data_IF_541093935303
#
_entry.id   IF_541093935303
#
_cell.length_a   1.000
_cell.length_b   1.000
_cell.length_c   1.000
_cell.angle_alpha   90.00
_cell.angle_beta   90.00
_cell.angle_gamma   90.00
#
_symmetry.space_group_name_H-M   'P 1'
#
loop_
_entity.id
_entity.type
_entity.pdbx_description
1 polymer ?
#
# COMPACT_ATOMS: atom_id res chain seq x y z
N UNK A 1 -18.22 13.22 0.60
CA UNK A 1 -17.23 12.29 0.28
C UNK A 1 -17.45 11.04 0.76
N UNK A 2 -17.51 10.14 0.12
CA UNK A 2 -17.50 8.39 0.47
C UNK A 2 -16.09 8.17 -0.39
N UNK A 3 -15.08 7.87 0.64
CA UNK A 3 -13.49 7.43 0.60
C UNK A 3 -13.09 6.50 -0.08
N UNK A 4 -14.08 5.05 -0.34
CA UNK A 4 -14.24 4.39 -1.47
C UNK A 4 -14.97 4.52 -2.75
N UNK A 5 -15.18 5.89 -3.51
CA UNK A 5 -15.21 6.22 -4.25
C UNK A 5 -14.53 6.71 -5.27
N UNK A 6 -13.57 6.18 -5.89
CA UNK A 6 -12.33 7.03 -6.89
C UNK A 6 -13.18 8.11 -7.92
N UNK A 7 -14.28 8.20 -7.75
CA UNK A 7 -15.06 9.06 -8.93
C UNK A 7 -15.26 10.82 -7.37
N UNK A 8 -15.31 10.05 -6.26
CA UNK A 8 -15.63 11.51 -5.41
C UNK A 8 -14.25 11.74 -5.15
N UNK A 9 -13.18 10.73 -4.77
CA UNK A 9 -11.71 10.96 -3.93
C UNK A 9 -11.01 11.58 -5.09
N UNK A 10 -10.78 11.14 -6.26
CA UNK A 10 -10.02 11.47 -7.24
C UNK A 10 -8.47 10.00 -6.37
N UNK A 11 -7.50 10.31 -7.82
CA UNK A 11 -6.56 9.23 -8.07
C UNK A 11 -5.16 10.01 -8.65
N UNK A 12 -4.27 9.75 -7.89
CA UNK A 12 -3.01 10.29 -8.80
C UNK A 12 -2.21 9.33 -8.51
N UNK A 13 -1.43 9.55 -9.24
CA UNK A 13 0.34 9.22 -9.74
C UNK A 13 1.28 10.81 -9.86
N UNK A 14 2.44 10.33 -9.10
CA UNK A 14 3.27 11.27 -8.44
C UNK A 14 4.86 10.76 -8.81
N UNK A 15 5.56 10.75 -9.81
CA UNK A 15 6.56 11.14 -10.36
C UNK A 15 7.48 11.86 -9.18
N UNK A 16 9.14 11.44 -9.45
CA UNK A 16 9.92 12.49 -9.46
C UNK A 16 10.34 13.38 -11.08
N UNK A 17 10.52 14.30 -11.11
CA UNK A 17 10.19 15.14 -12.44
C UNK A 17 11.79 14.83 -13.12
N UNK A 18 13.00 14.12 -12.78
CA UNK A 18 14.06 13.45 -13.47
C UNK A 18 13.36 11.55 -14.03
N UNK A 19 12.05 11.35 -13.60
CA UNK A 19 11.64 10.26 -13.37
C UNK A 19 11.81 9.45 -14.55
N UNK A 20 12.63 8.25 -15.10
CA UNK A 20 12.96 7.64 -16.43
C UNK A 20 11.47 7.32 -16.92
N UNK A 21 10.71 7.92 -18.06
CA UNK A 21 9.43 8.14 -18.79
C UNK A 21 9.54 6.19 -18.93
N UNK A 22 10.14 5.66 -19.18
CA UNK A 22 9.89 4.15 -19.36
C UNK A 22 8.94 3.48 -18.12
N UNK A 23 9.09 4.37 -17.07
CA UNK A 23 8.54 3.38 -15.69
C UNK A 23 6.67 3.84 -15.91
N UNK A 24 6.83 5.26 -16.56
CA UNK A 24 5.18 5.86 -16.40
C UNK A 24 4.44 4.89 -17.29
N UNK A 25 5.23 4.14 -18.79
CA UNK A 25 4.93 3.44 -19.70
C UNK A 25 4.92 2.17 -19.13
N UNK A 26 5.52 1.65 -18.40
CA UNK A 26 5.40 0.47 -17.94
C UNK A 26 3.80 0.07 -16.94
N UNK A 27 3.36 1.27 -16.34
CA UNK A 27 2.19 1.28 -15.18
C UNK A 27 1.18 1.97 -15.97
N UNK A 28 1.22 1.82 -17.48
CA UNK A 28 0.29 2.36 -18.35
C UNK A 28 -1.48 1.82 -18.38
N UNK A 29 -1.27 0.50 -18.09
CA UNK A 29 -2.11 -0.47 -17.86
C UNK A 29 -3.34 -0.45 -16.42
N UNK A 30 -2.27 0.14 -15.40
CA UNK A 30 -2.68 0.76 -13.92
C UNK A 30 -3.33 2.56 -14.39
N UNK A 31 -2.52 3.14 -14.84
CA UNK A 31 -2.87 4.96 -15.09
C UNK A 31 -4.15 4.86 -15.51
N UNK A 32 -4.37 4.09 -16.78
CA UNK A 32 -5.54 3.99 -17.30
C UNK A 32 -6.78 3.54 -16.85
N UNK A 33 -6.82 2.69 -16.10
CA UNK A 33 -8.00 2.05 -15.03
C UNK A 33 -8.15 2.98 -13.83
N UNK A 34 -7.17 3.42 -13.78
CA UNK A 34 -7.48 4.65 -12.14
C UNK A 34 -8.21 5.96 -12.68
N UNK A 35 -7.71 6.29 -14.36
CA UNK A 35 -8.19 7.45 -14.89
C UNK A 35 -9.77 6.80 -15.27
N UNK A 36 -9.93 5.60 -15.46
CA UNK A 36 -11.39 5.01 -15.99
C UNK A 36 -12.67 5.15 -14.58
N UNK A 37 -12.01 4.99 -13.83
CA UNK A 37 -12.26 4.93 -12.27
C UNK A 37 -12.41 6.32 -11.35
N UNK A 38 -11.04 7.35 -11.78
CA UNK A 38 -11.55 8.51 -10.93
C UNK A 38 -11.78 9.80 -11.83
N UNK A 39 -12.31 9.48 -13.30
CA UNK A 39 -12.59 10.16 -14.34
C UNK A 39 -12.03 11.36 -14.35
N UNK A 40 -12.53 12.85 -14.25
CA UNK A 40 -12.13 14.03 -14.03
C UNK A 40 -11.06 14.27 -12.79
N UNK A 41 -11.37 13.35 -11.88
CA UNK A 41 -10.57 13.92 -10.42
C UNK A 41 -9.36 12.87 -10.65
N UNK A 42 -9.33 12.27 -12.09
CA UNK A 42 -7.58 12.36 -11.82
C UNK A 42 -6.40 12.42 -12.49
N UNK A 43 -5.31 12.82 -11.89
CA UNK A 43 -4.36 13.80 -12.22
C UNK A 43 -2.95 12.61 -12.38
N UNK A 44 -1.81 12.62 -12.97
CA UNK A 44 -1.05 12.71 -12.99
C UNK A 44 0.58 13.67 -13.06
N UNK A 45 1.46 13.52 -11.73
CA UNK A 45 2.61 14.45 -11.48
C UNK A 45 3.52 14.16 -12.21
N UNK A 46 4.20 14.50 -13.11
CA UNK A 46 5.61 14.43 -13.59
C UNK A 46 6.22 15.38 -14.31
N UNK A 47 7.73 15.25 -14.91
CA UNK A 47 8.17 16.43 -15.29
C UNK A 47 8.19 17.92 -14.30
N UNK A 48 7.99 18.76 -14.81
CA UNK A 48 8.04 19.89 -14.16
C UNK A 48 6.98 19.72 -12.64
N UNK A 49 6.30 19.22 -13.47
CA UNK A 49 4.43 18.82 -12.52
C UNK A 49 5.08 17.92 -10.67
N UNK A 50 6.01 16.71 -11.40
CA UNK A 50 6.28 16.32 -10.20
C UNK A 50 7.17 16.79 -9.20
N UNK A 51 7.59 15.69 -8.38
CA UNK A 51 8.59 15.92 -7.20
C UNK A 51 10.11 16.67 -7.73
N UNK A 52 10.30 18.13 -7.71
CA UNK A 52 11.83 18.44 -7.36
C UNK A 52 12.44 18.49 -6.45
N UNK A 53 13.82 17.82 -6.89
CA UNK A 53 14.78 17.95 -5.67
C UNK A 53 14.65 19.14 -4.59
N UNK A 54 14.36 18.74 -3.03
CA UNK A 54 14.24 19.39 -1.98
C UNK A 54 12.67 19.84 -2.35
N UNK A 55 12.29 19.99 -2.25
CA UNK A 55 10.48 19.96 -2.47
C UNK A 55 9.88 19.69 -0.85
N UNK A 56 9.64 19.85 -0.21
CA UNK A 56 8.79 20.05 0.89
C UNK A 56 6.97 19.60 0.46
N UNK A 57 5.76 18.80 1.11
CA UNK A 57 4.81 18.81 0.87
C UNK A 57 4.44 20.05 0.72
N UNK A 58 4.44 20.89 1.82
CA UNK A 58 4.19 22.11 2.09
C UNK A 58 4.37 23.32 0.20
N UNK A 59 5.92 23.02 -0.07
CA UNK A 59 6.22 23.73 -1.12
C UNK A 59 5.64 23.37 -2.54
N UNK A 60 5.34 22.01 -2.65
CA UNK A 60 4.59 21.74 -3.45
C UNK A 60 3.32 21.84 -3.59
N UNK A 61 2.25 21.76 -2.44
CA UNK A 61 0.56 21.96 -2.07
C UNK A 61 0.99 24.01 -2.92
N UNK A 62 1.66 24.61 -2.15
CA UNK A 62 1.58 26.13 -2.77
C UNK A 62 1.55 26.43 -3.78
N UNK A 63 2.75 25.15 -4.95
CA UNK A 63 2.85 25.41 -6.38
C UNK A 63 2.11 25.62 -6.80
N UNK A 64 1.63 24.09 -6.73
CA UNK A 64 -0.12 23.48 -7.52
C UNK A 64 -1.18 23.88 -6.60
N UNK A 65 -1.30 25.26 -5.84
CA UNK A 65 -2.43 25.86 -5.35
C UNK A 65 -3.30 25.39 -4.65
N UNK A 66 -3.16 24.25 -3.81
CA UNK A 66 -3.50 23.34 -3.20
C UNK A 66 -3.86 23.93 -1.53
N UNK A 67 -4.88 24.15 -1.16
CA UNK A 67 -5.16 24.89 0.12
C UNK A 67 -5.32 23.89 0.82
N UNK A 68 -4.06 24.52 2.60
CA UNK A 68 -4.09 23.62 3.43
C UNK A 68 -4.96 23.15 4.14
N UNK A 69 -5.29 22.16 4.78
CA UNK A 69 -6.08 21.53 5.59
C UNK A 69 -6.80 19.65 5.02
N UNK A 70 -8.18 19.94 5.12
CA UNK A 70 -9.23 18.42 4.68
C UNK A 70 -8.62 18.19 2.94
N UNK A 71 -8.59 17.21 2.79
CA UNK A 71 -8.40 17.17 1.26
C UNK A 71 -9.66 17.44 0.33
N UNK A 72 -9.49 18.14 -0.69
CA UNK A 72 -10.04 19.51 -1.45
C UNK A 72 -10.14 18.10 -3.08
N UNK A 73 -10.41 17.06 -3.35
CA UNK A 73 -10.10 16.64 -5.03
C UNK A 73 -10.44 17.03 -6.00
N UNK A 74 -11.29 18.16 -5.85
CA UNK A 74 -10.88 19.44 -7.10
C UNK A 74 -9.37 19.85 -7.44
N UNK A 75 -8.83 20.13 -6.23
CA UNK A 75 -7.58 20.52 -6.27
C UNK A 75 -6.56 19.69 -6.11
N UNK A 76 -6.71 19.05 -5.58
CA UNK A 76 -5.43 17.46 -5.85
C UNK A 76 -6.35 15.93 -5.25
N UNK A 77 -6.42 14.93 -6.11
CA UNK A 77 -6.74 14.03 -5.61
C UNK A 77 -6.20 13.42 -4.13
N UNK A 78 -7.19 12.31 -3.44
CA UNK A 78 -7.14 12.14 -2.07
C UNK A 78 -6.09 11.18 -1.96
N UNK A 79 -6.32 10.02 -3.31
CA UNK A 79 -5.03 8.98 -2.97
C UNK A 79 -4.47 9.14 -3.94
N UNK A 80 -2.97 8.90 -3.41
CA UNK A 80 -1.35 9.38 -4.35
C UNK A 80 -0.63 7.93 -4.28
N UNK A 81 -0.16 7.55 -5.48
CA UNK A 81 0.59 6.78 -5.51
C UNK A 81 1.86 7.05 -6.20
N UNK A 82 2.77 7.31 -5.21
CA UNK A 82 4.27 7.79 -5.29
C UNK A 82 4.94 6.62 -5.63
N UNK A 83 5.70 7.18 -7.02
CA UNK A 83 6.55 6.07 -7.83
C UNK A 83 8.05 6.15 -7.96
N UNK A 84 8.39 5.51 -6.83
CA UNK A 84 10.08 6.04 -6.73
C UNK A 84 10.61 5.54 -5.13
N UNK A 85 12.16 5.70 -5.28
CA UNK A 85 12.45 4.84 -4.15
C UNK A 85 12.58 5.92 -2.82
N UNK A 86 13.35 6.12 -1.92
CA UNK A 86 13.07 7.05 -1.03
C UNK A 86 14.27 7.94 -1.19
N UNK A 87 15.15 7.96 -1.73
CA UNK A 87 16.22 8.52 -2.45
C UNK A 87 16.09 9.54 -2.87
N UNK A 88 15.00 9.21 -4.06
CA UNK A 88 14.37 10.48 -5.33
C UNK A 88 13.47 11.11 -4.42
N UNK A 89 12.34 10.47 -3.72
CA UNK A 89 11.48 10.78 -3.10
C UNK A 89 11.60 10.82 -1.83
N UNK A 90 11.79 11.44 -0.71
CA UNK A 90 12.17 11.48 0.57
C UNK A 90 11.03 10.79 1.65
N UNK A 91 11.09 10.10 2.17
CA UNK A 91 9.76 10.06 3.29
C UNK A 91 9.11 10.84 3.99
N UNK A 92 10.13 11.86 4.15
CA UNK A 92 9.65 13.08 4.82
C UNK A 92 8.78 13.46 4.07
N UNK A 93 8.40 13.50 2.98
CA UNK A 93 7.62 14.25 1.89
C UNK A 93 6.53 13.07 1.60
N UNK A 94 6.72 11.80 1.74
CA UNK A 94 5.28 11.28 2.11
C UNK A 94 4.95 10.97 3.81
N UNK A 95 5.21 11.26 4.53
CA UNK A 95 4.77 11.39 5.66
C UNK A 95 4.20 12.84 5.80
N UNK A 96 4.12 13.59 5.24
CA UNK A 96 3.59 14.89 5.38
C UNK A 96 2.55 15.18 4.76
N UNK A 97 3.03 14.30 3.34
CA UNK A 97 1.90 14.04 2.43
C UNK A 97 0.24 13.31 3.14
N UNK A 98 0.67 12.20 3.67
CA UNK A 98 -0.03 11.22 4.22
C UNK A 98 -0.92 12.05 5.69
N UNK A 99 -0.67 13.02 5.79
CA UNK A 99 -1.58 13.57 6.94
C UNK A 99 -2.76 14.00 6.38
N UNK A 100 -2.83 14.40 5.30
CA UNK A 100 -4.02 15.13 4.62
C UNK A 100 -4.38 14.43 3.37
N UNK A 101 -3.96 13.16 2.96
CA UNK A 101 -3.84 12.55 1.68
C UNK A 101 -3.84 10.73 2.09
N UNK A 102 -4.31 9.90 1.49
CA UNK A 102 -4.17 8.60 1.68
C UNK A 102 -2.69 8.06 0.44
N UNK A 103 -1.50 8.04 1.28
CA UNK A 103 -0.35 8.23 0.08
C UNK A 103 0.13 6.52 0.05
N UNK A 104 0.30 5.73 -0.87
CA UNK A 104 1.10 4.31 -1.09
C UNK A 104 2.23 4.72 -2.06
N UNK A 105 3.05 4.01 -1.71
CA UNK A 105 4.47 4.00 -2.58
C UNK A 105 4.88 2.86 -3.01
N UNK A 106 5.44 2.34 -4.29
CA UNK A 106 6.36 1.50 -5.12
C UNK A 106 7.36 2.16 -5.64
N UNK A 107 8.36 1.27 -5.53
CA UNK A 107 9.67 1.23 -6.36
C UNK A 107 10.26 -0.25 -6.94
N UNK A 108 10.51 -0.52 -7.92
CA UNK A 108 10.90 -1.78 -8.13
C UNK A 108 12.73 -1.68 -9.09
N UNK A 109 12.97 -2.28 -8.91
CA UNK A 109 14.54 -2.13 -9.81
C UNK A 109 14.72 -2.47 -11.19
N UNK A 110 13.34 -3.10 -11.83
CA UNK A 110 12.95 -3.24 -12.87
C UNK A 110 12.12 -3.06 -13.75
N UNK A 111 11.68 -2.79 -14.55
CA UNK A 111 10.90 -2.01 -15.47
C UNK A 111 9.04 -3.41 -16.00
N UNK A 112 9.95 -4.87 -15.62
CA UNK A 112 9.15 -5.74 -15.78
C UNK A 112 8.13 -5.71 -14.78
N UNK A 113 8.98 -5.22 -13.36
CA UNK A 113 7.89 -5.72 -12.14
C UNK A 113 7.16 -4.34 -12.08
N UNK A 114 7.08 -3.46 -12.50
CA UNK A 114 6.36 -2.13 -12.84
C UNK A 114 5.06 -2.41 -13.41
N UNK A 115 5.23 -3.57 -14.46
CA UNK A 115 4.28 -3.49 -15.85
C UNK A 115 3.34 -5.29 -14.85
N UNK A 116 4.29 -5.74 -14.11
CA UNK A 116 3.41 -6.88 -13.47
C UNK A 116 2.46 -6.58 -12.46
N UNK A 117 3.15 -5.48 -11.40
CA UNK A 117 2.16 -4.81 -10.22
C UNK A 117 1.23 -3.93 -10.72
N UNK A 118 1.16 -3.55 -12.33
CA UNK A 118 -0.25 -3.29 -12.62
C UNK A 118 -0.68 -3.72 -13.14
N UNK A 119 -0.56 -4.83 -13.86
CA UNK A 119 -1.56 -5.60 -14.87
C UNK A 119 -1.92 -6.74 -13.44
N UNK A 120 -1.54 -7.08 -12.24
CA UNK A 120 -1.85 -7.70 -11.18
C UNK A 120 -2.77 -6.76 -10.20
N UNK A 121 -2.72 -5.66 -10.11
CA UNK A 121 -3.33 -4.60 -9.77
C UNK A 121 -5.13 -4.69 -10.31
N UNK A 122 -5.10 -4.11 -11.57
CA UNK A 122 -6.11 -4.27 -12.63
C UNK A 122 -7.21 -5.61 -12.78
N UNK A 123 -6.20 -6.26 -12.46
CA UNK A 123 -6.71 -8.30 -12.76
C UNK A 123 -7.48 -8.31 -11.59
N UNK A 124 -6.90 -8.14 -10.28
CA UNK A 124 -7.50 -8.20 -8.78
C UNK A 124 -8.91 -7.18 -8.68
N UNK A 125 -8.98 -6.54 -9.73
CA UNK A 125 -10.29 -5.23 -9.18
C UNK A 125 -11.80 -5.67 -10.66
N UNK A 126 -10.82 -5.92 -11.55
CA UNK A 126 -12.08 -6.34 -12.81
C UNK A 126 -13.01 -7.84 -11.73
N UNK A 127 -14.22 -7.29 -12.20
CA UNK A 127 -15.30 -8.23 -11.55
C UNK A 127 -15.32 -9.37 -12.26
N UNK A 128 -15.10 -9.23 -13.71
CA UNK A 128 -15.03 -11.16 -14.55
C UNK A 128 -14.11 -12.13 -14.05
N UNK A 129 -12.67 -11.42 -13.41
CA UNK A 129 -12.01 -12.72 -12.71
C UNK A 129 -11.58 -12.06 -11.41
N UNK A 130 -12.53 -12.29 -10.26
CA UNK A 130 -12.59 -11.65 -9.10
C UNK A 130 -11.34 -12.85 -8.40
N UNK A 131 -9.97 -12.57 -8.08
CA UNK A 131 -9.31 -12.98 -7.18
C UNK A 131 -9.66 -13.85 -5.97
N UNK A 132 -9.86 -15.63 -5.97
CA UNK A 132 -10.65 -16.07 -5.23
C UNK A 132 -8.76 -16.12 -4.26
N UNK A 133 -9.03 -15.37 -3.30
CA UNK A 133 -8.03 -15.16 -2.61
C UNK A 133 -8.32 -16.19 -1.30
N UNK A 134 -7.52 -16.98 -0.74
CA UNK A 134 -7.83 -18.13 0.54
C UNK A 134 -8.18 -16.54 1.51
N UNK A 135 -9.49 -17.47 2.03
CA UNK A 135 -9.67 -17.09 3.57
C UNK A 135 -8.83 -16.96 4.51
N UNK A 136 -7.27 -16.92 4.50
CA UNK A 136 -6.82 -17.11 6.11
C UNK A 136 -6.19 -16.12 6.28
N UNK A 137 -6.22 -16.54 7.93
CA UNK A 137 -5.27 -15.47 8.86
C UNK A 137 -4.46 -15.75 9.71
N UNK A 138 -3.12 -15.86 10.02
CA UNK A 138 -2.25 -15.94 10.34
C UNK A 138 -1.46 -15.35 11.85
N UNK A 139 -2.03 -16.05 12.98
CA UNK A 139 -1.18 -14.70 13.90
C UNK A 139 0.07 -15.68 14.48
N UNK A 140 0.91 -14.52 14.58
CA UNK A 140 2.32 -14.61 14.63
C UNK A 140 3.05 -13.63 15.48
N UNK A 141 3.65 -14.08 16.53
CA UNK A 141 4.01 -13.02 17.37
C UNK A 141 5.41 -13.57 18.25
N UNK A 142 6.35 -13.14 18.44
CA UNK A 142 8.12 -13.49 18.89
C UNK A 142 7.26 -13.57 20.36
N UNK A 143 8.20 -14.68 21.49
CA UNK A 143 8.61 -14.29 22.78
C UNK A 143 9.85 -14.34 22.70
N UNK A 144 10.96 -13.14 23.10
CA UNK A 144 12.44 -13.63 23.41
C UNK A 144 12.41 -13.47 24.91
N UNK A 145 13.64 -14.32 25.78
CA UNK A 145 13.67 -14.11 26.90
C UNK A 145 14.48 -12.67 27.28
N UNK A 146 14.02 -12.34 28.20
CA UNK A 146 14.23 -10.80 28.60
C UNK A 146 14.34 -9.70 27.72
N UNK A 147 12.90 -10.03 27.22
CA UNK A 147 12.35 -8.74 26.39
C UNK A 147 10.92 -8.44 26.71
N UNK A 148 10.36 -7.96 27.47
CA UNK A 148 9.58 -7.93 27.84
C UNK A 148 8.27 -7.19 27.14
N UNK A 149 8.44 -6.48 26.00
CA UNK A 149 8.05 -5.85 25.16
C UNK A 149 7.59 -7.14 24.13
N UNK A 150 7.91 -7.86 23.35
CA UNK A 150 7.61 -9.63 22.76
C UNK A 150 6.71 -10.20 23.32
N UNK A 151 6.89 -10.57 24.93
CA UNK A 151 6.19 -11.24 25.79
C UNK A 151 4.96 -10.45 26.00
N UNK A 152 4.51 -9.77 26.36
CA UNK A 152 3.42 -8.77 26.50
C UNK A 152 2.47 -9.09 25.32
N UNK A 153 3.12 -8.65 23.99
CA UNK A 153 2.68 -8.85 22.84
C UNK A 153 1.99 -10.00 22.65
N UNK A 154 2.83 -11.37 22.81
CA UNK A 154 2.73 -12.90 22.74
C UNK A 154 1.31 -12.88 23.70
N UNK A 155 1.70 -12.73 24.37
CA UNK A 155 0.74 -13.10 25.56
C UNK A 155 -0.64 -12.03 26.19
N UNK A 156 -0.89 -10.96 25.50
CA UNK A 156 -1.64 -10.43 26.02
C UNK A 156 -2.62 -9.38 25.00
N UNK A 157 -1.82 -9.68 23.79
CA UNK A 157 -2.64 -8.85 22.76
C UNK A 157 -2.92 -10.13 21.96
N UNK A 158 -1.94 -10.68 20.96
CA UNK A 158 -1.93 -11.65 19.83
C UNK A 158 -2.83 -13.12 20.31
N UNK A 159 -2.54 -13.88 21.48
CA UNK A 159 -3.33 -15.00 21.44
C UNK A 159 -4.51 -14.52 22.20
N UNK A 160 -4.87 -13.64 22.84
CA UNK A 160 -6.53 -13.28 23.29
C UNK A 160 -7.08 -13.06 22.06
N UNK A 161 -6.38 -12.33 21.23
CA UNK A 161 -7.00 -11.91 19.65
C UNK A 161 -7.26 -13.01 19.05
N UNK A 162 -6.14 -13.82 19.05
CA UNK A 162 -6.56 -15.33 18.56
C UNK A 162 -7.91 -15.67 18.64
N UNK A 163 -7.86 -16.07 20.34
CA UNK A 163 -8.97 -17.35 20.62
C UNK A 163 -10.29 -16.58 20.51
N UNK A 164 -10.40 -14.82 20.57
CA UNK A 164 -11.61 -14.25 20.36
C UNK A 164 -12.02 -14.07 18.86
N UNK A 165 -11.38 -14.59 17.97
CA UNK A 165 -11.57 -14.34 16.68
C UNK A 165 -11.94 -15.35 15.91
N UNK A 166 -11.23 -16.76 16.61
CA UNK A 166 -11.18 -17.87 15.79
C UNK A 166 -12.78 -18.51 16.03
N UNK A 167 -14.06 -17.84 16.71
CA UNK A 167 -15.23 -17.94 17.10
C UNK A 167 -15.98 -17.24 16.08
N UNK A 168 -15.70 -16.25 15.66
CA UNK A 168 -16.42 -15.05 14.55
C UNK A 168 -15.58 -15.16 12.90
N UNK A 169 -14.10 -15.84 12.60
CA UNK A 169 -13.93 -15.99 11.58
C UNK A 169 -14.40 -17.21 10.84
N UNK A 170 -14.48 -18.32 12.09
CA UNK A 170 -14.68 -19.42 11.67
C UNK A 170 -16.22 -19.78 10.77
N UNK A 171 -17.03 -18.84 11.41
CA UNK A 171 -18.58 -18.14 10.60
C UNK A 171 -18.26 -17.86 9.56
N UNK A 172 -17.80 -17.29 8.94
CA UNK A 172 -17.19 -16.97 7.96
C UNK A 172 -15.76 -17.44 7.18
N UNK A 173 -15.87 -19.10 6.93
CA UNK A 173 -14.87 -19.82 6.41
C UNK A 173 -13.83 -19.07 6.12
N UNK A 174 -13.26 -18.95 7.20
CA UNK A 174 -11.28 -18.16 7.06
C UNK A 174 -11.02 -19.34 7.90
N UNK A 175 -9.64 -19.71 7.20
CA UNK A 175 -8.86 -20.52 8.14
C UNK A 175 -7.79 -19.67 8.66
N UNK A 176 -7.59 -20.45 10.38
CA UNK A 176 -7.04 -19.44 10.78
C UNK A 176 -5.60 -20.37 11.77
N UNK A 177 -4.73 -19.91 11.56
CA UNK A 177 -3.03 -20.14 11.68
C UNK A 177 -2.82 -19.44 12.90
N UNK A 178 -2.44 -20.44 14.18
CA UNK A 178 -1.43 -19.24 15.17
C UNK A 178 0.07 -20.03 15.22
N UNK A 179 1.07 -19.48 14.78
CA UNK A 179 2.32 -19.76 15.12
C UNK A 179 2.77 -19.72 16.64
N UNK A 180 2.55 -20.30 17.04
CA UNK A 180 3.61 -20.45 18.92
C UNK A 180 4.59 -19.72 18.47
N UNK A 181 5.03 -18.79 19.94
CA UNK A 181 6.36 -18.51 20.14
C UNK A 181 7.63 -19.16 20.11
N UNK A 182 7.79 -20.21 20.85
CA UNK A 182 9.15 -21.06 20.19
C UNK A 182 8.95 -21.47 19.02
N UNK A 183 7.92 -20.80 17.52
CA UNK A 183 8.07 -21.69 16.56
C UNK A 183 8.05 -20.18 15.76
N UNK A 184 7.94 -18.86 16.26
CA UNK A 184 7.73 -17.74 16.24
C UNK A 184 9.45 -17.60 15.13
N UNK A 185 10.05 -18.25 14.37
CA UNK A 185 11.06 -18.08 13.92
C UNK A 185 11.58 -17.11 12.48
N UNK A 186 12.39 -16.24 12.43
CA UNK A 186 12.75 -15.82 10.93
C UNK A 186 12.37 -16.70 9.69
N UNK A 187 12.46 -17.79 9.40
CA UNK A 187 12.56 -18.66 8.71
C UNK A 187 10.89 -19.47 8.11
N UNK A 188 9.91 -19.29 9.43
CA UNK A 188 8.97 -19.63 9.54
C UNK A 188 8.18 -18.30 9.08
N UNK A 189 8.56 -17.16 9.39
CA UNK A 189 7.63 -15.77 8.61
C UNK A 189 7.69 -15.63 7.55
N UNK A 190 9.33 -16.39 6.89
CA UNK A 190 9.86 -15.98 5.47
C UNK A 190 8.22 -17.05 4.48
N UNK A 191 8.84 -18.37 5.48
CA UNK A 191 7.94 -19.57 4.78
C UNK A 191 6.40 -19.10 4.69
N UNK A 192 5.81 -18.50 5.69
CA UNK A 192 4.68 -17.84 5.82
C UNK A 192 4.29 -16.59 4.34
N UNK A 193 5.32 -16.14 3.91
CA UNK A 193 5.23 -15.05 3.30
C UNK A 193 5.68 -15.41 1.88
N UNK A 194 5.42 -16.95 1.58
CA UNK A 194 5.86 -17.05 0.29
C UNK A 194 7.24 -17.41 0.02
N UNK A 195 8.15 -17.88 0.84
CA UNK A 195 9.19 -18.12 0.81
C UNK A 195 9.68 -19.69 0.39
N UNK A 196 10.29 -19.94 0.03
CA UNK A 196 11.04 -21.36 -0.29
C UNK A 196 10.52 -22.77 0.74
N UNK A 197 10.41 -22.03 1.97
CA UNK A 197 9.95 -23.16 3.05
C UNK A 197 7.91 -23.12 3.15
N UNK A 198 7.70 -22.07 1.96
CA UNK A 198 6.11 -22.29 2.15
C UNK A 198 5.21 -23.40 2.96
N UNK A 199 4.74 -23.39 3.56
CA UNK A 199 4.01 -24.49 3.89
C UNK A 199 2.90 -24.98 2.96
N UNK A 200 2.68 -26.25 2.41
CA UNK A 200 1.46 -26.55 1.28
C UNK A 200 0.45 -26.29 2.13
N UNK A 201 -0.54 -24.72 1.84
CA UNK A 201 -1.60 -25.05 2.19
C UNK A 201 -3.15 -26.48 1.98
#
# INVERSE_FOLDING_TARGET
>A
MDEREPEQTGWGAFFASVADPSVTKALQTLLDHRKEQAGELYEVYEGDDGYLPGDTWESFRRDHKVTPGDAIPDQMPYYLLLVGDPETIPYDFQYMADVDRAVGRIHFDNLDDYAYYAQSVVRAEEEEHPLQLPRCATFFATSNPDDRATELSSKQLIKPLAEELVGVLKKHTWDLGMVEPEDATRARLKALLGGSETPSL
#
